data_IF_355454667890
#
_entry.id   IF_355454667890
#
_cell.length_a   1.000
_cell.length_b   1.000
_cell.length_c   1.000
_cell.angle_alpha   90.00
_cell.angle_beta   90.00
_cell.angle_gamma   90.00
#
_symmetry.space_group_name_H-M   'P 1'
#
loop_
_entity.id
_entity.type
_entity.pdbx_description
1 polymer ?
#
# COMPACT_ATOMS: atom_id res chain seq x y z
N UNK A 1 1.63 6.06 -10.87
CA UNK A 1 3.00 6.04 -10.85
C UNK A 1 2.96 6.55 -9.66
N UNK A 2 3.66 6.52 -8.39
CA UNK A 2 3.48 6.85 -7.15
C UNK A 2 4.69 7.11 -6.14
N UNK A 3 4.87 8.54 -5.26
CA UNK A 3 6.34 8.45 -4.93
C UNK A 3 6.25 8.50 -3.36
N UNK A 4 7.20 7.37 -3.16
CA UNK A 4 7.57 7.76 -1.55
C UNK A 4 8.53 7.85 -0.60
N UNK A 5 8.75 8.83 0.37
CA UNK A 5 10.32 8.56 0.76
C UNK A 5 10.10 8.99 2.04
N UNK A 6 11.38 8.29 3.42
CA UNK A 6 11.32 8.71 4.41
C UNK A 6 10.68 7.53 5.22
N UNK A 7 10.68 7.43 6.26
CA UNK A 7 9.79 6.75 7.28
C UNK A 7 9.90 4.82 7.46
N UNK A 8 11.37 4.47 6.98
CA UNK A 8 11.14 3.24 6.86
C UNK A 8 11.48 2.61 5.25
N UNK A 9 11.06 3.36 4.47
CA UNK A 9 11.26 3.25 3.13
C UNK A 9 13.02 2.95 2.44
N UNK A 10 13.28 1.95 1.94
CA UNK A 10 14.48 1.50 1.36
C UNK A 10 14.46 3.07 0.23
N UNK A 11 15.72 3.49 0.33
CA UNK A 11 15.85 4.24 -0.47
C UNK A 11 16.40 3.74 -1.86
N UNK A 12 16.19 4.45 -2.33
CA UNK A 12 16.65 4.01 -4.25
C UNK A 12 16.14 2.93 -5.12
N UNK A 13 14.80 2.63 -4.31
CA UNK A 13 14.11 1.73 -4.88
C UNK A 13 12.99 1.93 -5.61
N UNK A 14 12.61 0.99 -7.04
CA UNK A 14 11.53 1.24 -8.06
C UNK A 14 11.43 -0.21 -7.41
N UNK A 15 9.91 -0.40 -7.95
CA UNK A 15 9.22 -1.20 -7.58
C UNK A 15 7.80 -1.99 -8.74
N UNK A 16 7.61 -2.56 -9.11
CA UNK A 16 6.75 -2.69 -10.43
C UNK A 16 6.84 -2.23 -11.52
N UNK A 17 6.54 -2.74 -12.67
CA UNK A 17 6.54 -2.35 -13.87
C UNK A 17 5.27 -2.38 -14.40
N UNK A 18 5.33 -0.93 -16.15
CA UNK A 18 4.00 -1.24 -16.72
C UNK A 18 4.31 -1.69 -17.95
N UNK A 19 2.85 -2.62 -18.71
CA UNK A 19 3.13 -3.30 -20.16
C UNK A 19 4.26 -2.75 -20.84
N UNK A 20 4.24 -3.10 -21.79
CA UNK A 20 5.29 -2.62 -23.23
C UNK A 20 4.68 -1.00 -23.40
N UNK A 21 3.34 -1.12 -23.83
CA UNK A 21 2.69 0.62 -24.17
C UNK A 21 2.62 1.95 -22.60
N UNK A 22 3.02 0.72 -21.30
CA UNK A 22 2.93 1.75 -20.12
C UNK A 22 1.06 2.25 -20.13
N UNK A 23 0.43 1.38 -20.07
CA UNK A 23 -1.09 1.49 -19.85
C UNK A 23 -1.55 0.86 -18.60
N UNK A 24 -0.98 -0.67 -18.33
CA UNK A 24 -1.13 -1.01 -16.75
C UNK A 24 -0.33 -1.26 -16.11
N UNK A 25 -0.21 -1.73 -14.98
CA UNK A 25 1.12 -2.38 -14.22
C UNK A 25 0.67 -3.98 -14.85
N UNK A 26 1.95 -4.52 -15.11
CA UNK A 26 2.20 -6.00 -15.92
C UNK A 26 2.57 -6.59 -14.71
N UNK A 27 3.86 -6.35 -13.73
CA UNK A 27 4.62 -6.43 -13.04
C UNK A 27 4.27 -6.05 -11.55
N UNK A 28 4.19 -6.94 -10.38
CA UNK A 28 4.51 -6.62 -8.96
C UNK A 28 3.20 -5.68 -8.77
N UNK A 29 2.19 -5.75 -9.27
CA UNK A 29 0.65 -4.56 -9.49
C UNK A 29 0.91 -4.58 -8.00
N UNK A 30 0.83 -2.75 -7.50
CA UNK A 30 0.68 -2.41 -6.06
C UNK A 30 -0.95 -1.73 -6.07
N UNK A 31 -1.89 -1.94 -5.60
CA UNK A 31 -3.22 -1.79 -5.46
C UNK A 31 -3.16 -0.47 -4.04
N UNK A 32 -4.23 0.82 -4.61
CA UNK A 32 -4.19 1.68 -3.29
C UNK A 32 -4.74 1.09 -1.77
N UNK A 33 -4.83 -0.04 -1.76
CA UNK A 33 -5.61 -0.57 -0.44
C UNK A 33 -3.81 -1.75 -0.02
N UNK A 34 -2.68 -1.79 -0.61
CA UNK A 34 -1.33 -1.98 -0.02
C UNK A 34 -0.86 -0.99 -0.16
N UNK A 35 -0.86 0.12 -1.08
CA UNK A 35 -0.45 1.37 -0.55
C UNK A 35 -0.86 2.23 0.78
N UNK A 36 -1.79 1.73 1.22
CA UNK A 36 -2.87 2.48 2.47
C UNK A 36 -2.32 1.50 3.72
N UNK A 37 -2.42 0.09 3.49
CA UNK A 37 -1.95 -0.95 4.41
C UNK A 37 -0.22 -0.71 5.03
N UNK A 38 0.25 -0.47 3.75
CA UNK A 38 1.96 -0.20 4.01
C UNK A 38 2.04 0.95 4.56
N UNK A 39 1.81 1.98 3.91
CA UNK A 39 1.72 3.78 4.82
C UNK A 39 1.16 3.43 6.18
N UNK A 40 -0.09 2.66 7.04
CA UNK A 40 -0.27 2.33 7.85
C UNK A 40 0.70 1.71 8.74
N UNK A 41 1.58 0.51 8.34
CA UNK A 41 2.41 -0.13 8.60
C UNK A 41 3.92 0.94 9.51
N UNK A 42 3.86 1.20 8.53
CA UNK A 42 5.02 2.45 8.92
C UNK A 42 4.62 3.66 9.93
N UNK A 43 3.59 3.69 10.20
CA UNK A 43 2.96 4.64 11.75
C UNK A 43 3.26 3.79 13.09
N UNK A 44 3.06 2.61 12.47
CA UNK A 44 3.60 1.39 13.89
C UNK A 44 1.85 1.50 13.93
N UNK A 45 0.85 1.08 13.17
CA UNK A 45 -0.30 1.29 12.81
C UNK A 45 -0.87 -0.42 12.15
N UNK A 46 -1.66 -1.17 12.94
CA UNK A 46 -2.07 -2.47 12.30
C UNK A 46 -3.65 -2.05 11.38
N UNK A 47 -3.53 -2.08 10.20
CA UNK A 47 -4.28 -1.56 9.26
C UNK A 47 -5.93 -2.48 9.29
N UNK A 48 -5.38 -3.78 9.84
CA UNK A 48 -6.62 -5.30 9.91
C UNK A 48 -7.36 -4.60 10.72
N UNK A 49 -6.79 -3.96 12.40
CA UNK A 49 -7.64 -3.50 13.24
C UNK A 49 -7.96 -2.12 13.52
N UNK A 50 -7.50 -1.16 12.59
CA UNK A 50 -8.00 0.09 12.24
C UNK A 50 -9.41 0.34 11.88
N UNK A 51 -10.54 -0.09 12.60
CA UNK A 51 -11.50 -0.14 12.28
C UNK A 51 -12.50 1.11 12.89
N UNK A 52 -13.65 1.81 12.15
CA UNK A 52 -14.28 2.84 12.23
C UNK A 52 -16.04 2.65 12.06
N UNK A 53 -16.89 3.42 12.73
CA UNK A 53 -18.32 3.51 12.47
C UNK A 53 -18.56 4.08 11.40
N UNK A 54 -19.24 3.55 9.87
CA UNK A 54 -19.22 4.56 9.11
C UNK A 54 -21.17 3.36 8.42
N UNK A 55 -21.96 4.18 8.16
CA UNK A 55 -23.15 4.01 7.30
C UNK A 55 -23.73 2.58 8.01
N UNK A 56 -23.19 2.18 9.64
CA UNK A 56 -24.06 1.51 9.89
C UNK A 56 -22.83 -0.38 10.45
N UNK A 57 -21.94 0.18 9.45
CA UNK A 57 -20.80 -0.99 9.56
C UNK A 57 -19.10 -0.67 9.89
N UNK A 58 -18.81 -1.63 10.25
CA UNK A 58 -17.20 -1.54 10.83
C UNK A 58 -16.26 -1.42 9.20
N UNK A 59 -15.82 0.01 9.32
CA UNK A 59 -15.05 -0.10 8.17
C UNK A 59 -13.51 0.09 8.23
N UNK A 60 -12.70 -0.37 7.51
CA UNK A 60 -11.39 -0.14 7.57
C UNK A 60 -10.86 0.64 6.29
N UNK A 61 -9.51 1.57 6.71
CA UNK A 61 -9.12 2.56 5.11
C UNK A 61 -8.55 1.07 4.53
N UNK A 62 -8.33 0.00 4.25
CA UNK A 62 -8.10 -0.95 3.33
C UNK A 62 -9.02 -1.64 3.15
N UNK A 63 -10.45 -1.40 3.59
CA UNK A 63 -11.49 -2.44 3.10
C UNK A 63 -11.37 -3.85 3.73
N UNK A 64 -11.77 -4.75 2.29
CA UNK A 64 -11.63 -6.18 3.04
C UNK A 64 -9.96 -6.29 2.51
N UNK A 65 -9.53 -5.94 1.70
CA UNK A 65 -7.65 -6.33 1.23
C UNK A 65 -6.35 -5.75 1.57
N UNK A 66 -5.71 -5.58 1.15
CA UNK A 66 -3.88 -4.47 1.69
C UNK A 66 -3.20 -5.80 2.27
N UNK A 67 -2.28 -6.02 1.58
CA UNK A 67 -1.09 -6.32 1.74
C UNK A 67 0.14 -5.62 2.25
N UNK A 68 1.14 -5.43 3.03
CA UNK A 68 2.75 -4.40 3.61
C UNK A 68 3.03 -5.05 1.87
N UNK A 69 3.70 -3.91 1.30
CA UNK A 69 4.60 -4.03 0.07
C UNK A 69 6.32 -4.38 1.02
N UNK A 70 6.59 -5.57 1.87
CA UNK A 70 7.71 -5.61 2.13
C UNK A 70 8.89 -5.22 1.15
N UNK A 71 8.88 -5.27 0.04
CA UNK A 71 9.85 -5.16 -0.93
C UNK A 71 10.54 -4.06 -1.02
N UNK A 72 9.54 -2.52 -0.49
CA UNK A 72 10.12 -1.58 -0.52
C UNK A 72 10.30 -1.22 0.81
N UNK A 73 10.18 -1.97 1.95
CA UNK A 73 11.03 -1.62 3.52
C UNK A 73 12.30 -1.74 3.37
N UNK A 74 13.01 -1.03 4.60
CA UNK A 74 14.13 -1.25 5.11
C UNK A 74 14.88 -1.99 5.90
#
# INVERSE_FOLDING_TARGET
LTWMAGAGIKGGVSHGETDDIGYAAAVDPVSVHDLHATMLHLLGIDHERLTYPHNGRRYRLTDVAGEVVEPILA
#
